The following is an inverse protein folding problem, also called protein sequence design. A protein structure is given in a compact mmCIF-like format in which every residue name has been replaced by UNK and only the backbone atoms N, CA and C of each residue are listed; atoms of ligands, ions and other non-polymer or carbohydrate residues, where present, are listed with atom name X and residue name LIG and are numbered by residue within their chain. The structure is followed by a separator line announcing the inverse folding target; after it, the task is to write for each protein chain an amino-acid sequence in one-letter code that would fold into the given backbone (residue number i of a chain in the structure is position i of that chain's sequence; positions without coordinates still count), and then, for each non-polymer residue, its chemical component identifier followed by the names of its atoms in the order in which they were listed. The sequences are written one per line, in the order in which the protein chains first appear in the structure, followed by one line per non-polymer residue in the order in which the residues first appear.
data_IF_764600566946
#
_entry.id   IF_764600566946
#
_cell.length_a   1.000
_cell.length_b   1.000
_cell.length_c   1.000
_cell.angle_alpha   90.00
_cell.angle_beta   90.00
_cell.angle_gamma   90.00
#
_symmetry.space_group_name_H-M   'P 1'
#
loop_
_entity.id
_entity.type
_entity.pdbx_description
1 polymer ?
#
# COMPACT_ATOMS: atom_id res chain seq x y z
N UNK A 1 -34.17 -2.00 54.59
CA UNK A 1 -32.05 -1.50 54.52
C UNK A 1 -31.45 -0.56 53.13
N UNK A 2 -32.01 0.57 53.19
CA UNK A 2 -30.79 1.09 52.44
C UNK A 2 -30.52 0.77 51.02
N UNK A 3 -31.04 1.18 49.69
CA UNK A 3 -30.25 1.30 48.48
C UNK A 3 -30.05 2.60 48.56
N UNK A 4 -28.68 2.90 48.47
CA UNK A 4 -28.37 4.65 48.02
C UNK A 4 -28.65 5.06 46.34
N UNK A 5 -29.46 6.19 45.97
CA UNK A 5 -29.94 6.79 44.72
C UNK A 5 -28.30 7.88 44.31
N UNK A 6 -27.91 7.31 43.32
CA UNK A 6 -26.83 7.89 42.81
C UNK A 6 -27.14 9.00 41.57
N UNK A 7 -27.30 10.26 42.02
CA UNK A 7 -27.37 11.78 41.98
C UNK A 7 -26.47 12.03 40.60
N UNK A 8 -27.12 12.50 39.75
CA UNK A 8 -26.37 13.25 38.43
C UNK A 8 -26.37 14.87 38.52
N UNK A 9 -25.76 15.35 38.57
CA UNK A 9 -25.87 16.84 38.72
C UNK A 9 -25.11 17.18 37.17
N UNK A 10 -26.10 17.98 36.80
CA UNK A 10 -26.96 18.75 35.34
C UNK A 10 -25.51 20.13 35.82
N UNK A 11 -25.04 20.36 34.55
CA UNK A 11 -24.06 22.15 34.01
C UNK A 11 -24.19 22.51 32.88
N UNK A 12 -24.86 23.00 32.70
CA UNK A 12 -25.55 24.16 32.27
C UNK A 12 -24.51 24.61 30.58
N UNK A 13 -25.00 24.87 29.80
CA UNK A 13 -24.95 25.83 28.62
C UNK A 13 -23.98 26.99 28.99
N UNK A 14 -23.38 27.88 27.88
CA UNK A 14 -22.84 28.91 27.71
C UNK A 14 -22.75 29.17 25.93
N UNK A 15 -24.09 29.96 26.11
CA UNK A 15 -23.68 30.79 24.38
C UNK A 15 -22.84 31.99 24.88
N UNK A 16 -22.82 32.16 23.75
CA UNK A 16 -21.95 33.20 23.59
C UNK A 16 -21.84 34.08 22.15
N UNK A 17 -22.81 34.82 21.21
CA UNK A 17 -22.97 35.35 20.45
C UNK A 17 -22.05 36.48 19.86
N UNK A 18 -21.34 36.35 18.66
CA UNK A 18 -21.12 37.99 17.63
C UNK A 18 -20.41 37.40 16.30
N UNK A 19 -20.60 37.35 15.20
CA UNK A 19 -21.35 39.03 14.67
C UNK A 19 -19.42 39.36 14.24
N UNK A 20 -19.19 39.91 12.97
CA UNK A 20 -19.67 39.97 11.51
C UNK A 20 -18.46 40.67 10.57
N UNK A 21 -18.81 40.49 9.54
CA UNK A 21 -17.77 41.07 8.47
C UNK A 21 -16.71 40.32 7.65
N UNK A 22 -16.38 40.64 6.68
CA UNK A 22 -16.89 40.19 5.41
C UNK A 22 -15.68 40.45 4.15
N UNK A 23 -16.55 40.05 3.09
CA UNK A 23 -15.99 40.20 1.62
C UNK A 23 -14.56 39.57 1.23
N UNK A 24 -14.32 38.44 0.66
CA UNK A 24 -14.22 39.03 -0.99
C UNK A 24 -14.74 37.65 -1.74
N UNK A 25 -15.42 38.29 -3.28
CA UNK A 25 -15.72 37.41 -3.80
C UNK A 25 -14.86 36.71 -5.38
N UNK A 26 -14.77 35.56 -5.72
CA UNK A 26 -14.27 35.19 -7.20
C UNK A 26 -15.09 34.63 -7.85
N UNK A 27 -15.68 34.63 -8.83
CA UNK A 27 -16.89 34.19 -9.65
C UNK A 27 -15.28 34.13 -11.01
N UNK A 28 -15.75 32.65 -11.77
CA UNK A 28 -14.92 32.77 -13.08
C UNK A 28 -15.87 33.61 -14.26
N UNK A 29 -14.67 33.57 -15.11
CA UNK A 29 -14.98 34.47 -16.39
C UNK A 29 -16.36 33.94 -16.94
N UNK A 30 -17.14 34.25 -17.53
CA UNK A 30 -17.72 33.92 -19.14
C UNK A 30 -17.45 34.67 -19.99
N UNK A 31 -16.64 34.52 -21.24
CA UNK A 31 -16.24 34.80 -22.50
C UNK A 31 -17.43 34.80 -23.06
N UNK A 32 -17.62 36.10 -24.09
CA UNK A 32 -18.54 36.28 -24.94
C UNK A 32 -18.07 36.40 -26.10
N UNK A 33 -18.26 36.11 -27.26
CA UNK A 33 -17.77 36.35 -28.56
C UNK A 33 -19.14 36.91 -29.57
N UNK A 34 -18.87 38.10 -30.22
CA UNK A 34 -20.06 38.45 -30.79
C UNK A 34 -20.71 38.44 -32.10
N UNK A 35 -21.46 38.37 -32.86
CA UNK A 35 -22.41 38.07 -33.78
C UNK A 35 -22.32 39.58 -34.74
N UNK A 36 -22.06 39.13 -36.45
CA UNK A 36 -22.25 40.31 -36.90
C UNK A 36 -21.18 40.35 -38.33
N UNK A 37 -21.44 40.12 -39.48
CA UNK A 37 -22.62 39.67 -40.43
C UNK A 37 -22.35 40.07 -42.17
N UNK A 38 -22.82 39.46 -42.81
CA UNK A 38 -22.99 39.96 -44.04
C UNK A 38 -21.56 39.76 -45.03
N UNK A 39 -21.75 39.13 -46.18
CA UNK A 39 -22.41 39.43 -47.15
C UNK A 39 -22.48 38.70 -48.38
N UNK A 40 -23.49 38.38 -49.18
CA UNK A 40 -23.87 37.96 -50.33
C UNK A 40 -23.31 37.27 -51.25
N UNK A 41 -23.53 35.96 -51.94
CA UNK A 41 -22.76 35.58 -53.99
C UNK A 41 -22.84 34.39 -54.22
N UNK A 42 -24.47 34.46 -55.10
CA UNK A 42 -25.09 34.05 -55.40
C UNK A 42 -24.34 32.75 -56.53
N UNK A 43 -24.90 31.57 -56.42
CA UNK A 43 -24.66 30.38 -57.55
C UNK A 43 -24.74 28.82 -58.00
N UNK A 44 -25.41 29.05 -58.72
CA UNK A 44 -26.67 27.68 -59.35
C UNK A 44 -25.85 26.97 -60.01
N UNK A 45 -25.89 25.84 -59.66
CA UNK A 45 -25.99 24.72 -60.99
C UNK A 45 -26.04 22.78 -59.95
N UNK A 46 -26.90 22.42 -60.33
CA UNK A 46 -27.18 20.94 -60.85
C UNK A 46 -26.09 19.57 -60.10
N UNK A 47 -27.37 18.72 -59.29
CA UNK A 47 -27.33 17.37 -60.26
C UNK A 47 -26.28 16.44 -60.08
N UNK A 48 -25.95 15.43 -59.41
CA UNK A 48 -26.15 14.27 -59.44
C UNK A 48 -26.37 13.45 -57.99
N UNK A 49 -27.08 12.74 -57.60
CA UNK A 49 -26.70 11.36 -57.06
C UNK A 49 -26.01 10.29 -57.43
N UNK A 50 -24.89 9.76 -56.51
CA UNK A 50 -25.02 8.43 -56.58
C UNK A 50 -24.90 7.65 -55.64
N UNK A 51 -25.55 6.55 -56.07
CA UNK A 51 -25.83 5.33 -55.16
C UNK A 51 -24.53 4.50 -54.48
N UNK A 52 -24.44 3.41 -53.31
CA UNK A 52 -24.08 2.64 -52.75
C UNK A 52 -22.75 2.41 -53.17
N UNK A 53 -22.33 2.46 -51.81
CA UNK A 53 -20.80 1.63 -51.09
C UNK A 53 -21.58 0.74 -50.02
N UNK A 54 -21.90 -0.18 -50.10
CA UNK A 54 -22.76 -1.18 -49.02
C UNK A 54 -20.98 -1.43 -48.07
N UNK A 55 -20.11 -0.95 -47.41
CA UNK A 55 -19.09 -1.52 -46.51
C UNK A 55 -19.59 -3.08 -45.86
N UNK A 56 -18.84 -3.67 -45.99
CA UNK A 56 -18.61 -5.10 -45.28
C UNK A 56 -18.75 -5.04 -43.97
N UNK A 57 -20.13 -5.02 -43.35
CA UNK A 57 -20.49 -4.68 -41.85
C UNK A 57 -19.76 -6.11 -41.54
N UNK A 58 -19.25 -5.34 -40.24
CA UNK A 58 -17.90 -6.85 -39.55
C UNK A 58 -19.14 -7.18 -38.91
N UNK A 59 -19.33 -8.52 -39.31
CA UNK A 59 -20.46 -8.90 -37.94
C UNK A 59 -19.64 -9.65 -36.67
N UNK A 60 -20.57 -8.75 -36.09
CA UNK A 60 -20.04 -8.66 -34.93
C UNK A 60 -20.32 -9.85 -34.62
N UNK A 61 -19.55 -11.31 -33.78
CA UNK A 61 -19.75 -12.15 -33.58
C UNK A 61 -20.73 -12.54 -32.14
N UNK A 62 -21.51 -12.23 -32.66
CA UNK A 62 -23.22 -12.37 -31.02
C UNK A 62 -22.16 -13.52 -30.16
N UNK A 63 -21.79 -12.66 -28.93
CA UNK A 63 -21.11 -13.80 -27.99
C UNK A 63 -22.98 -14.03 -27.35
N UNK A 64 -22.48 -15.42 -27.22
CA UNK A 64 -23.58 -16.43 -26.92
C UNK A 64 -23.90 -15.68 -25.07
N UNK A 65 -24.80 -15.36 -24.53
CA UNK A 65 -24.78 -14.93 -23.28
C UNK A 65 -25.61 -16.05 -22.30
N UNK A 66 -24.80 -16.71 -21.38
CA UNK A 66 -25.31 -17.75 -20.82
C UNK A 66 -26.22 -17.52 -19.13
N UNK A 67 -27.27 -18.06 -18.79
CA UNK A 67 -27.27 -17.80 -17.50
C UNK A 67 -27.00 -18.44 -16.74
N UNK A 68 -26.60 -17.76 -15.55
CA UNK A 68 -25.98 -18.49 -14.18
C UNK A 68 -27.06 -19.81 -13.83
N UNK A 69 -25.99 -20.51 -13.35
CA UNK A 69 -26.54 -21.93 -12.81
C UNK A 69 -27.33 -21.73 -11.41
N UNK A 70 -26.85 -20.35 -10.79
CA UNK A 70 -27.41 -20.64 -9.05
C UNK A 70 -28.28 -19.24 -9.07
N UNK A 71 -27.61 -18.43 -9.95
CA UNK A 71 -28.04 -16.90 -9.61
C UNK A 71 -28.61 -16.56 -10.63
N UNK A 72 -29.91 -17.29 -11.35
CA UNK A 72 -30.51 -16.68 -11.99
C UNK A 72 -32.06 -16.94 -11.55
N UNK A 73 -32.57 -16.22 -10.71
CA UNK A 73 -33.59 -16.35 -10.08
C UNK A 73 -35.38 -16.61 -10.56
N UNK A 74 -36.17 -16.96 -10.69
CA UNK A 74 -37.00 -17.27 -11.47
C UNK A 74 -38.19 -15.90 -11.08
N UNK A 75 -37.83 -15.34 -9.66
CA UNK A 75 -38.52 -14.25 -9.43
C UNK A 75 -37.54 -13.24 -9.14
N UNK A 76 -36.71 -13.17 -9.56
CA UNK A 76 -35.57 -11.82 -9.67
C UNK A 76 -36.11 -10.89 -10.25
N UNK A 77 -36.25 -10.16 -9.68
CA UNK A 77 -36.16 -8.70 -10.41
C UNK A 77 -35.21 -7.67 -11.07
N UNK A 78 -34.24 -7.78 -11.45
CA UNK A 78 -33.18 -7.49 -11.51
C UNK A 78 -32.35 -8.44 -12.65
N UNK A 79 -31.87 -8.57 -14.05
CA UNK A 79 -31.06 -9.00 -14.76
C UNK A 79 -29.96 -8.47 -14.74
N UNK A 80 -28.54 -8.42 -14.46
CA UNK A 80 -27.23 -8.29 -14.85
C UNK A 80 -26.65 -9.29 -15.14
N UNK A 81 -25.45 -8.58 -16.56
CA UNK A 81 -24.66 -9.33 -17.06
C UNK A 81 -23.34 -8.91 -16.77
N UNK A 82 -22.42 -10.19 -16.26
CA UNK A 82 -21.14 -10.05 -16.14
C UNK A 82 -20.14 -10.75 -17.07
N UNK A 83 -19.22 -10.48 -17.99
CA UNK A 83 -18.93 -11.05 -19.37
C UNK A 83 -20.02 -11.55 -20.14
N UNK A 84 -20.07 -12.67 -20.25
CA UNK A 84 -20.56 -12.98 -21.04
C UNK A 84 -21.88 -14.03 -20.47
N UNK A 85 -21.97 -13.74 -18.68
CA UNK A 85 -22.91 -14.52 -18.13
C UNK A 85 -24.56 -13.24 -17.59
N UNK A 86 -25.71 -14.35 -17.47
CA UNK A 86 -26.51 -12.96 -17.21
C UNK A 86 -26.62 -13.79 -15.55
N UNK A 87 -27.05 -13.10 -14.35
CA UNK A 87 -27.58 -13.46 -13.41
C UNK A 87 -28.89 -12.46 -12.78
N UNK A 88 -30.21 -13.39 -12.96
CA UNK A 88 -31.05 -12.78 -12.29
C UNK A 88 -31.55 -12.66 -10.86
N UNK A 89 -31.22 -11.73 -10.47
CA UNK A 89 -31.24 -11.29 -8.72
C UNK A 89 -32.39 -10.16 -8.21
N UNK A 90 -32.33 -9.69 -6.81
CA UNK A 90 -33.81 -9.31 -6.64
C UNK A 90 -33.01 -7.88 -6.31
N UNK A 91 -34.14 -7.26 -6.61
CA UNK A 91 -33.41 -5.50 -6.35
C UNK A 91 -33.48 -5.27 -4.95
N UNK A 92 -34.38 -5.42 -4.09
CA UNK A 92 -34.31 -5.03 -2.77
C UNK A 92 -33.03 -6.02 -2.10
N UNK A 93 -32.55 -6.92 -2.60
CA UNK A 93 -31.15 -7.41 -1.99
C UNK A 93 -30.12 -7.08 -2.54
N UNK A 94 -29.89 -6.02 -3.62
CA UNK A 94 -28.71 -5.27 -4.37
C UNK A 94 -28.82 -3.66 -3.60
N UNK A 95 -30.29 -3.31 -3.53
CA UNK A 95 -30.54 -1.73 -3.09
C UNK A 95 -30.34 -1.94 -1.45
N UNK A 96 -29.66 -3.04 -0.58
CA UNK A 96 -28.86 -3.12 0.68
C UNK A 96 -27.63 -2.20 0.55
N UNK A 97 -27.76 -1.53 2.14
CA UNK A 97 -26.74 -0.68 2.48
C UNK A 97 -26.31 0.27 1.63
N UNK A 98 -27.29 0.81 1.15
CA UNK A 98 -27.41 2.43 0.19
C UNK A 98 -26.52 1.75 -1.09
N UNK A 99 -26.05 0.95 -1.60
CA UNK A 99 -25.09 0.40 -2.50
C UNK A 99 -25.21 1.44 -3.74
N UNK A 100 -25.00 1.53 -4.58
CA UNK A 100 -24.84 1.97 -6.06
C UNK A 100 -25.89 1.40 -6.67
N UNK A 101 -26.25 0.42 -7.02
CA UNK A 101 -27.74 -0.15 -7.50
C UNK A 101 -28.67 0.95 -6.86
N UNK A 102 -28.68 0.87 -5.13
CA UNK A 102 -29.82 1.50 -4.66
C UNK A 102 -29.73 2.72 -5.64
N UNK A 103 -29.32 3.96 -5.13
CA UNK A 103 -28.99 5.11 -6.43
C UNK A 103 -29.43 4.95 -7.37
N UNK A 104 -29.02 3.64 -7.97
CA UNK A 104 -28.95 3.57 -9.63
C UNK A 104 -31.12 3.08 -9.67
N UNK A 105 -31.46 2.75 -8.84
CA UNK A 105 -32.76 1.98 -9.24
C UNK A 105 -33.65 3.79 -8.80
N UNK A 106 -33.26 4.14 -7.84
CA UNK A 106 -34.20 5.68 -7.99
C UNK A 106 -33.94 6.64 -9.21
N UNK A 107 -33.15 6.62 -9.36
CA UNK A 107 -32.72 7.46 -11.11
C UNK A 107 -33.90 7.67 -11.66
N UNK A 108 -34.77 8.50 -12.23
CA UNK A 108 -35.84 8.60 -13.84
C UNK A 108 -35.26 7.80 -14.31
N UNK A 109 -36.02 6.95 -14.78
CA UNK A 109 -35.54 6.08 -16.26
C UNK A 109 -36.15 6.77 -17.54
N UNK A 110 -35.40 7.68 -18.36
CA UNK A 110 -35.98 8.54 -19.53
C UNK A 110 -36.75 7.56 -20.87
N UNK A 111 -37.07 8.13 -21.11
CA UNK A 111 -38.47 7.42 -22.53
C UNK A 111 -37.67 6.68 -23.63
N UNK A 112 -36.28 6.84 -23.60
CA UNK A 112 -35.41 5.97 -24.33
C UNK A 112 -34.96 4.64 -23.57
N UNK A 113 -34.78 4.26 -22.41
CA UNK A 113 -34.36 3.33 -21.45
C UNK A 113 -35.40 2.50 -21.02
N UNK A 114 -36.46 1.88 -22.17
CA UNK A 114 -37.55 0.90 -21.62
C UNK A 114 -37.07 -0.55 -21.21
N UNK A 115 -36.91 -0.64 -20.05
CA UNK A 115 -36.56 -1.89 -19.45
C UNK A 115 -35.31 -2.41 -19.17
N UNK A 116 -34.03 -1.32 -18.76
CA UNK A 116 -32.79 -1.86 -18.74
C UNK A 116 -33.06 -2.56 -17.33
N UNK A 117 -32.17 -3.66 -17.73
CA UNK A 117 -32.40 -4.59 -16.22
C UNK A 117 -33.51 -5.45 -16.19
N UNK A 118 -34.86 -5.17 -17.12
CA UNK A 118 -36.10 -6.31 -17.11
C UNK A 118 -35.59 -7.96 -17.99
N UNK A 119 -35.14 -7.75 -18.81
CA UNK A 119 -34.96 -8.96 -19.76
C UNK A 119 -33.42 -9.09 -20.21
N UNK A 120 -33.44 -10.22 -20.94
CA UNK A 120 -32.34 -10.93 -21.29
C UNK A 120 -31.72 -10.42 -22.49
N UNK A 121 -32.54 -9.74 -23.03
CA UNK A 121 -31.96 -8.98 -25.18
C UNK A 121 -31.54 -7.34 -23.95
N UNK A 122 -31.82 -6.66 -22.73
CA UNK A 122 -31.20 -5.81 -22.24
C UNK A 122 -31.23 -5.70 -20.96
N UNK A 123 -29.86 -6.52 -20.60
CA UNK A 123 -29.21 -6.58 -18.77
C UNK A 123 -28.51 -4.97 -18.81
N UNK A 124 -28.65 -5.20 -17.29
CA UNK A 124 -27.84 -3.98 -16.80
C UNK A 124 -25.94 -4.55 -16.68
N UNK A 125 -25.37 -3.51 -18.14
CA UNK A 125 -23.74 -4.91 -18.09
C UNK A 125 -23.07 -3.86 -16.84
N UNK A 126 -22.16 -5.07 -16.66
CA UNK A 126 -21.15 -4.87 -15.38
C UNK A 126 -19.91 -5.33 -16.15
N UNK A 127 -19.38 -4.22 -16.27
CA UNK A 127 -17.80 -4.31 -16.57
C UNK A 127 -16.84 -4.40 -15.92
N UNK A 128 -15.69 -5.14 -15.75
CA UNK A 128 -14.20 -5.06 -14.84
C UNK A 128 -14.23 -6.01 -13.62
N UNK A 129 -15.71 -6.80 -13.89
CA UNK A 129 -15.61 -8.11 -13.05
C UNK A 129 -15.34 -9.23 -13.40
N UNK A 130 -14.94 -10.55 -13.08
CA UNK A 130 -14.98 -11.95 -13.47
C UNK A 130 -16.61 -12.68 -13.01
N UNK A 131 -17.02 -13.52 -13.51
CA UNK A 131 -17.53 -14.23 -13.32
C UNK A 131 -18.16 -14.63 -12.16
N UNK A 132 -16.50 -14.82 -11.87
CA UNK A 132 -16.44 -15.93 -10.13
C UNK A 132 -16.15 -14.71 -9.37
N UNK A 133 -15.59 -13.25 -9.43
CA UNK A 133 -15.98 -12.91 -8.19
C UNK A 133 -17.69 -12.40 -7.92
N UNK A 134 -17.93 -12.20 -9.20
CA UNK A 134 -19.78 -11.94 -8.96
C UNK A 134 -20.63 -12.52 -8.36
N UNK A 135 -19.91 -13.90 -8.59
CA UNK A 135 -20.48 -15.53 -7.99
C UNK A 135 -20.20 -15.00 -6.24
N UNK A 136 -19.08 -15.24 -6.14
CA UNK A 136 -18.87 -15.17 -4.74
C UNK A 136 -18.99 -13.72 -4.13
N UNK A 137 -19.59 -12.78 -4.12
CA UNK A 137 -20.13 -11.32 -4.20
C UNK A 137 -21.54 -11.97 -3.35
N UNK A 138 -22.22 -12.29 -4.64
CA UNK A 138 -23.61 -12.58 -4.50
C UNK A 138 -24.11 -14.11 -3.73
N UNK A 139 -23.13 -14.99 -3.59
CA UNK A 139 -23.20 -15.53 -2.60
C UNK A 139 -23.00 -15.55 -1.06
N UNK A 140 -22.10 -14.13 -0.54
CA UNK A 140 -22.15 -13.27 1.03
C UNK A 140 -23.27 -12.46 1.09
N UNK A 141 -24.07 -12.19 -0.31
CA UNK A 141 -25.35 -11.10 0.06
C UNK A 141 -26.69 -12.33 0.03
N UNK A 142 -26.12 -13.15 -0.35
CA UNK A 142 -27.88 -14.61 -0.12
C UNK A 142 -27.55 -15.61 1.25
N UNK A 143 -26.42 -15.63 1.73
CA UNK A 143 -26.05 -16.71 2.57
C UNK A 143 -26.61 -16.02 3.81
N UNK A 144 -27.03 -17.62 4.58
CA UNK A 144 -27.49 -17.72 5.88
C UNK A 144 -26.35 -17.54 7.05
N UNK A 145 -26.65 -16.89 8.11
CA UNK A 145 -25.36 -16.46 9.06
C UNK A 145 -24.69 -18.05 9.39
N UNK A 146 -24.70 -18.95 9.79
CA UNK A 146 -24.30 -20.39 9.93
C UNK A 146 -22.75 -20.38 8.41
N UNK A 147 -23.45 -20.19 6.83
CA UNK A 147 -22.67 -20.40 6.18
C UNK A 147 -21.47 -18.76 6.32
N UNK A 148 -21.65 -17.93 6.62
CA UNK A 148 -21.06 -16.67 7.22
C UNK A 148 -19.57 -17.30 7.77
N UNK A 149 -19.73 -17.56 8.99
CA UNK A 149 -19.44 -18.37 9.61
C UNK A 149 -18.09 -19.19 9.33
N UNK A 150 -18.72 -20.75 8.64
CA UNK A 150 -17.69 -21.26 7.94
C UNK A 150 -16.76 -20.77 7.04
N UNK A 151 -16.81 -19.62 6.42
CA UNK A 151 -16.05 -18.74 5.19
C UNK A 151 -15.10 -18.04 6.28
N UNK A 152 -15.21 -18.08 7.33
CA UNK A 152 -14.21 -17.37 8.73
C UNK A 152 -13.83 -18.35 9.67
N UNK A 153 -13.71 -19.59 8.79
CA UNK A 153 -12.83 -20.61 10.01
C UNK A 153 -11.67 -20.83 9.68
N UNK A 154 -10.83 -21.59 10.35
CA UNK A 154 -9.36 -22.36 10.26
C UNK A 154 -9.20 -22.03 8.57
N UNK A 155 -10.31 -23.05 7.70
CA UNK A 155 -10.70 -23.51 6.44
C UNK A 155 -11.06 -22.59 5.28
N UNK A 156 -10.99 -20.62 5.85
CA UNK A 156 -11.75 -20.04 4.71
C UNK A 156 -10.58 -19.95 3.56
N UNK A 157 -11.92 -19.94 2.61
CA UNK A 157 -11.19 -19.73 1.31
C UNK A 157 -10.80 -18.09 1.27
N UNK A 158 -9.55 -17.89 1.69
CA UNK A 158 -9.07 -16.60 1.66
C UNK A 158 -9.44 -15.77 -0.13
N UNK A 159 -9.23 -16.38 -1.23
CA UNK A 159 -9.97 -16.24 -2.99
C UNK A 159 -11.02 -15.39 -2.65
N UNK A 160 -12.01 -16.54 -2.04
CA UNK A 160 -13.41 -15.45 -1.92
C UNK A 160 -13.68 -14.88 -1.15
N UNK A 161 -12.81 -14.21 0.32
CA UNK A 161 -12.80 -13.05 0.95
C UNK A 161 -12.47 -11.77 0.15
N UNK A 162 -11.27 -12.02 -0.33
CA UNK A 162 -10.57 -11.22 -1.46
C UNK A 162 -11.70 -10.71 -2.70
N UNK A 163 -12.42 -11.86 -3.04
CA UNK A 163 -12.85 -11.20 -4.21
C UNK A 163 -14.73 -10.67 -3.44
N UNK A 164 -14.92 -10.45 -2.02
CA UNK A 164 -16.45 -10.27 -1.76
C UNK A 164 -15.71 -8.93 -1.19
N UNK A 165 -14.57 -8.62 -0.95
CA UNK A 165 -14.25 -7.53 -0.52
C UNK A 165 -13.88 -6.46 -1.87
N UNK A 166 -13.47 -6.49 -2.52
CA UNK A 166 -13.65 -6.03 -3.98
C UNK A 166 -14.52 -5.45 -4.33
N UNK A 167 -15.58 -6.72 -4.80
CA UNK A 167 -16.81 -6.48 -5.24
C UNK A 167 -17.83 -5.26 -4.38
N UNK A 168 -17.63 -5.57 -3.09
CA UNK A 168 -18.44 -4.95 -2.36
C UNK A 168 -18.01 -3.51 -2.17
N UNK A 169 -16.87 -3.14 -2.31
CA UNK A 169 -15.97 -1.85 -2.22
C UNK A 169 -16.24 -1.39 -3.71
N UNK A 170 -16.42 -1.85 -4.92
CA UNK A 170 -16.67 -0.95 -5.77
C UNK A 170 -18.41 -0.95 -6.20
N UNK A 171 -19.09 -1.66 -5.55
CA UNK A 171 -20.47 -1.13 -5.65
C UNK A 171 -21.23 -0.75 -4.41
N UNK A 172 -20.42 -0.32 -3.22
CA UNK A 172 -19.93 0.27 -2.22
C UNK A 172 -21.25 -0.16 -1.16
N UNK A 173 -21.24 -1.92 -1.22
CA UNK A 173 -21.20 -2.60 0.06
C UNK A 173 -20.68 -2.60 1.32
N UNK A 174 -20.39 -1.32 2.37
CA UNK A 174 -19.75 -1.20 3.02
C UNK A 174 -20.09 -2.00 4.12
N UNK A 175 -21.50 -2.61 4.67
CA UNK A 175 -21.08 -3.54 5.81
C UNK A 175 -20.39 -5.19 5.24
N UNK A 176 -20.85 -5.28 3.87
CA UNK A 176 -20.30 -6.61 3.71
C UNK A 176 -18.94 -6.73 3.24
N UNK A 177 -18.38 -5.33 2.80
CA UNK A 177 -16.85 -4.95 2.82
C UNK A 177 -15.88 -5.04 3.76
N UNK A 178 -16.58 -4.47 5.25
CA UNK A 178 -15.62 -4.72 6.58
C UNK A 178 -15.89 -5.64 7.20
N UNK A 179 -17.24 -6.24 7.27
CA UNK A 179 -16.83 -7.79 7.59
C UNK A 179 -16.07 -8.77 6.68
N UNK A 180 -15.60 -8.86 5.47
CA UNK A 180 -14.54 -9.53 4.57
C UNK A 180 -13.48 -9.13 4.96
N UNK A 181 -13.05 -7.37 5.22
CA UNK A 181 -11.93 -7.47 5.42
C UNK A 181 -11.57 -7.59 7.11
N UNK A 182 -12.27 -7.74 7.95
CA UNK A 182 -12.12 -8.45 9.71
C UNK A 182 -11.89 -9.66 9.39
N UNK A 183 -13.05 -10.70 8.17
CA UNK A 183 -12.28 -11.95 8.36
C UNK A 183 -11.07 -12.01 7.30
N UNK A 184 -10.33 -11.63 7.03
CA UNK A 184 -9.85 -11.72 6.02
C UNK A 184 -8.38 -11.21 7.26
N UNK A 185 -8.19 -10.35 7.72
CA UNK A 185 -7.19 -9.81 8.87
C UNK A 185 -7.31 -10.80 10.21
N UNK A 186 -8.47 -10.98 10.46
CA UNK A 186 -8.46 -12.32 11.16
C UNK A 186 -7.48 -13.43 11.18
N UNK A 187 -8.07 -13.73 9.56
CA UNK A 187 -6.91 -15.03 9.15
C UNK A 187 -5.75 -14.95 8.63
N UNK A 188 -5.08 -13.80 8.58
CA UNK A 188 -3.97 -13.11 8.37
C UNK A 188 -3.21 -13.26 9.71
N UNK A 189 -4.01 -12.39 10.96
CA UNK A 189 -3.34 -12.60 11.78
C UNK A 189 -3.34 -13.35 12.88
N UNK A 190 -3.61 -15.01 12.62
CA UNK A 190 -3.02 -16.15 13.09
C UNK A 190 -1.80 -16.27 12.95
N UNK A 191 -1.88 -17.07 14.28
CA UNK A 191 0.13 -17.14 14.56
C UNK A 191 -0.15 -18.72 15.02
N UNK A 192 0.51 -19.47 13.75
CA UNK A 192 1.77 -18.90 12.86
C UNK A 192 0.54 -18.48 11.37
N UNK A 193 0.94 -17.69 10.86
CA UNK A 193 0.41 -17.15 9.82
C UNK A 193 0.42 -18.15 8.90
N UNK A 194 -1.15 -18.69 8.56
CA UNK A 194 -1.30 -19.74 7.27
C UNK A 194 -0.40 -19.01 6.10
N UNK A 195 -0.34 -18.19 5.43
CA UNK A 195 -0.02 -17.25 4.43
C UNK A 195 1.73 -18.16 4.54
N UNK A 196 2.22 -18.16 5.47
CA UNK A 196 4.33 -18.34 6.34
C UNK A 196 3.81 -20.21 6.12
N UNK A 197 2.78 -20.85 6.75
CA UNK A 197 2.97 -22.28 6.63
C UNK A 197 2.69 -22.72 5.63
N UNK A 198 2.66 -21.98 4.50
CA UNK A 198 3.17 -22.64 2.88
C UNK A 198 4.00 -22.14 2.49
N UNK A 199 4.90 -21.87 2.90
CA UNK A 199 6.43 -21.56 2.64
C UNK A 199 7.20 -22.57 3.15
N UNK A 200 8.02 -23.28 2.73
CA UNK A 200 8.62 -24.49 3.13
C UNK A 200 9.98 -24.14 3.86
N UNK A 201 10.31 -24.51 5.02
CA UNK A 201 11.76 -24.77 5.56
C UNK A 201 12.61 -24.65 4.83
N UNK A 202 13.79 -23.79 5.36
CA UNK A 202 15.17 -24.16 4.16
C UNK A 202 15.80 -24.82 3.83
N UNK A 203 15.21 -26.29 4.54
CA UNK A 203 15.89 -27.19 4.81
C UNK A 203 15.34 -28.89 3.70
N UNK A 204 13.62 -27.96 3.47
CA UNK A 204 13.29 -28.80 2.24
C UNK A 204 13.08 -27.84 0.92
N UNK A 205 14.32 -27.98 -0.09
CA UNK A 205 14.03 -27.58 -1.25
C UNK A 205 13.75 -28.78 -2.03
N UNK A 206 12.55 -28.99 -2.36
CA UNK A 206 11.84 -29.79 -3.52
C UNK A 206 11.26 -28.99 -4.42
N UNK A 207 12.03 -28.67 -5.71
CA UNK A 207 11.27 -28.10 -6.52
C UNK A 207 9.95 -28.19 -6.86
N UNK A 208 9.00 -27.86 -6.76
CA UNK A 208 7.70 -27.37 -7.23
C UNK A 208 7.75 -26.20 -6.93
N UNK A 209 7.64 -25.52 -8.30
CA UNK A 209 7.90 -24.11 -8.61
C UNK A 209 6.68 -23.53 -8.56
N UNK A 210 5.32 -23.86 -7.81
CA UNK A 210 4.16 -23.61 -7.85
C UNK A 210 3.62 -22.76 -6.88
N UNK A 211 4.46 -23.33 -5.00
CA UNK A 211 3.88 -22.31 -4.41
C UNK A 211 4.50 -21.26 -3.64
N UNK A 212 5.68 -20.78 -4.20
CA UNK A 212 6.25 -19.54 -4.39
C UNK A 212 5.98 -18.43 -5.32
N UNK A 213 5.17 -19.19 -6.00
CA UNK A 213 4.62 -17.58 -7.26
C UNK A 213 2.85 -17.58 -6.62
N UNK A 214 2.52 -18.82 -6.25
CA UNK A 214 1.00 -18.50 -5.48
C UNK A 214 1.07 -17.49 -4.09
N UNK A 215 1.97 -17.78 -3.35
CA UNK A 215 2.18 -17.00 -2.03
C UNK A 215 2.42 -15.26 -2.09
N UNK A 216 3.41 -14.85 -3.32
CA UNK A 216 3.73 -13.76 -3.62
C UNK A 216 2.82 -13.41 -4.61
N UNK A 217 1.61 -13.75 -5.33
CA UNK A 217 0.51 -13.15 -6.06
C UNK A 217 -0.52 -13.31 -4.90
N UNK A 218 -0.66 -14.07 -3.70
CA UNK A 218 -1.62 -13.55 -2.46
C UNK A 218 -1.60 -12.60 -1.88
N UNK A 219 0.02 -12.06 -1.79
CA UNK A 219 0.59 -10.45 -0.44
C UNK A 219 -0.01 -9.85 -1.47
N UNK A 220 0.88 -9.56 -2.39
CA UNK A 220 0.12 -8.63 -3.79
C UNK A 220 -1.26 -8.47 -3.97
N UNK A 221 -2.39 -9.61 -4.24
CA UNK A 221 -3.63 -9.22 -3.88
C UNK A 221 -4.32 -8.64 -2.31
N UNK A 222 -3.84 -9.18 -1.81
CA UNK A 222 -3.82 -8.36 -0.11
C UNK A 222 -3.39 -7.08 0.09
N UNK A 223 -2.53 -6.65 -0.42
CA UNK A 223 -2.05 -5.18 -0.51
C UNK A 223 -2.54 -4.15 -1.05
N UNK A 224 -2.77 -4.56 -2.43
CA UNK A 224 -3.59 -3.93 -3.16
C UNK A 224 -4.89 -3.73 -2.43
N UNK A 225 -5.39 -5.14 -1.95
CA UNK A 225 -7.11 -5.28 -1.69
C UNK A 225 -7.15 -3.91 -0.09
N UNK A 226 -6.21 -3.85 0.66
CA UNK A 226 -5.67 -3.13 1.87
C UNK A 226 -5.57 -1.57 1.24
N UNK A 227 -5.18 -1.31 -0.27
CA UNK A 227 -5.13 -0.18 -0.32
C UNK A 227 -6.08 0.52 -0.36
N UNK A 228 -6.92 -0.33 -1.82
CA UNK A 228 -8.31 -0.17 -2.63
C UNK A 228 -9.15 0.24 -1.77
N UNK A 229 -9.50 -0.48 -0.24
CA UNK A 229 -9.90 -0.18 0.48
C UNK A 229 -10.26 0.68 1.77
N UNK A 230 -8.54 0.78 1.65
CA UNK A 230 -8.06 1.76 3.11
C UNK A 230 -8.08 1.46 4.11
N UNK A 231 -8.08 0.16 4.26
CA UNK A 231 -7.83 -0.65 5.55
C UNK A 231 -6.66 -0.70 6.40
N UNK A 232 -6.59 0.32 7.15
CA UNK A 232 -5.21 0.35 7.24
C UNK A 232 -4.58 -1.14 8.56
N UNK A 233 -5.53 -1.54 9.18
CA UNK A 233 -5.29 -2.10 10.14
C UNK A 233 -4.71 -3.63 9.25
N UNK A 234 -5.08 -3.63 8.10
CA UNK A 234 -4.71 -5.15 7.47
C UNK A 234 -3.46 -4.85 6.56
N UNK A 235 -3.16 -2.83 6.15
CA UNK A 235 -2.02 -2.83 5.75
C UNK A 235 -0.97 -2.68 6.63
N UNK A 236 -1.31 -2.53 7.55
CA UNK A 236 -0.02 -2.30 8.82
C UNK A 236 0.28 -3.98 9.44
N UNK A 237 -0.51 -5.08 9.31
CA UNK A 237 -0.55 -6.33 9.44
C UNK A 237 0.57 -6.83 7.96
N UNK A 238 0.09 -6.74 7.22
CA UNK A 238 0.72 -7.21 5.69
C UNK A 238 2.16 -6.29 5.85
N UNK A 239 2.42 -4.39 6.00
CA UNK A 239 3.73 -4.66 6.36
C UNK A 239 4.44 -5.00 7.20
N UNK A 240 4.24 -5.35 8.03
CA UNK A 240 4.71 -5.90 9.27
C UNK A 240 5.17 -7.52 8.95
N UNK A 241 4.35 -8.40 8.16
CA UNK A 241 4.69 -9.49 6.96
C UNK A 241 5.61 -9.46 6.43
N UNK A 242 5.17 -8.49 5.49
CA UNK A 242 6.29 -8.09 4.29
C UNK A 242 7.34 -8.24 4.88
N UNK A 243 7.77 -7.02 6.20
CA UNK A 243 9.29 -7.13 6.73
C UNK A 243 10.04 -8.15 7.32
N UNK A 244 9.17 -9.25 7.79
CA UNK A 244 9.94 -10.22 8.19
C UNK A 244 10.13 -11.06 7.18
N UNK A 245 9.09 -11.53 6.36
CA UNK A 245 9.65 -12.23 5.12
C UNK A 245 10.88 -11.83 3.97
N UNK A 246 11.23 -10.21 4.28
CA UNK A 246 12.64 -9.40 3.44
C UNK A 246 13.36 -9.91 4.04
N UNK A 247 13.76 -10.02 5.75
CA UNK A 247 14.39 -10.26 6.24
C UNK A 247 14.93 -11.49 5.89
N UNK A 248 14.50 -12.48 5.75
CA UNK A 248 14.89 -13.99 5.28
C UNK A 248 14.81 -14.61 3.70
N UNK A 249 14.49 -13.33 2.99
CA UNK A 249 14.50 -13.58 1.21
C UNK A 249 14.34 -12.83 0.50
N UNK A 250 14.78 -12.58 -0.56
CA UNK A 250 16.01 -11.42 -1.37
C UNK A 250 14.15 -11.34 -2.63
N UNK A 251 13.84 -12.51 -2.71
CA UNK A 251 12.28 -12.54 -3.32
C UNK A 251 11.18 -11.89 -2.71
N UNK A 252 11.08 -11.66 -1.46
CA UNK A 252 9.97 -10.59 -0.74
C UNK A 252 10.64 -9.36 -0.86
N UNK A 253 12.31 -9.12 -0.41
CA UNK A 253 12.23 -7.86 -0.98
C UNK A 253 12.44 -7.18 -2.26
N UNK A 254 12.45 -7.90 -3.23
CA UNK A 254 12.13 -7.50 -4.34
C UNK A 254 10.43 -7.06 -4.54
N UNK A 255 9.93 -7.91 -4.35
CA UNK A 255 8.44 -7.66 -3.96
C UNK A 255 7.73 -6.71 -3.32
N UNK A 256 8.39 -6.80 -1.90
CA UNK A 256 8.21 -5.36 -0.97
C UNK A 256 8.17 -4.01 -1.87
N UNK A 257 9.71 -4.33 -2.37
CA UNK A 257 10.22 -2.71 -3.41
C UNK A 257 9.39 -2.41 -4.52
N UNK A 258 8.94 -3.53 -5.32
CA UNK A 258 7.61 -3.04 -6.37
C UNK A 258 6.70 -2.81 -5.85
N UNK A 259 5.68 -3.27 -4.90
CA UNK A 259 4.81 -2.86 -4.53
C UNK A 259 4.69 -1.84 -3.00
N UNK A 260 6.18 -1.28 -3.03
CA UNK A 260 6.24 0.11 -2.45
C UNK A 260 6.15 1.26 -3.20
N UNK A 261 7.12 0.91 -4.80
CA UNK A 261 6.95 1.86 -6.14
C UNK A 261 5.51 1.85 -6.47
N UNK A 262 4.75 0.92 -6.61
CA UNK A 262 3.83 1.01 -7.32
C UNK A 262 2.45 1.64 -6.46
N UNK A 263 2.39 1.23 -5.36
CA UNK A 263 1.34 1.82 -4.01
C UNK A 263 1.72 3.10 -3.27
N UNK A 264 3.10 3.48 -3.62
CA UNK A 264 3.64 4.43 -3.08
C UNK A 264 3.74 4.56 -1.40
N UNK A 265 3.98 3.61 -1.29
CA UNK A 265 3.75 2.57 0.42
C UNK A 265 5.04 3.23 1.34
N UNK A 266 5.30 4.40 1.67
CA UNK A 266 6.72 5.23 2.30
C UNK A 266 7.46 4.52 3.43
N UNK A 267 6.16 3.36 4.15
CA UNK A 267 6.60 2.76 5.33
C UNK A 267 7.16 1.56 5.38
N UNK A 268 7.23 0.81 3.82
CA UNK A 268 8.12 -0.39 3.11
C UNK A 268 9.22 0.10 2.72
N UNK A 269 9.30 1.28 1.42
CA UNK A 269 10.10 1.70 0.28
C UNK A 269 11.49 1.48 0.88
N UNK A 270 11.84 2.39 2.73
CA UNK A 270 13.52 2.63 2.95
C UNK A 270 14.05 1.43 3.31
N UNK A 271 12.92 0.35 4.09
CA UNK A 271 13.55 -0.73 4.45
C UNK A 271 13.54 -1.83 2.87
N UNK A 272 12.61 -1.91 1.97
CA UNK A 272 12.89 -2.86 0.86
C UNK A 272 14.34 -2.37 0.65
N UNK A 273 14.07 -1.35 -0.44
CA UNK A 273 15.86 -0.94 -0.74
C UNK A 273 16.88 -1.12 -0.08
N UNK A 274 16.96 -0.82 1.34
CA UNK A 274 17.97 -1.02 2.05
C UNK A 274 18.23 -2.27 1.87
N UNK A 275 17.53 -3.59 2.03
CA UNK A 275 17.15 -5.24 1.87
C UNK A 275 17.61 -5.74 0.14
N UNK A 276 17.12 -4.93 -0.38
CA UNK A 276 17.62 -5.30 -1.38
C UNK A 276 18.96 -5.26 -1.89
N UNK A 277 19.74 -3.65 -1.47
CA UNK A 277 21.27 -3.41 -2.00
C UNK A 277 22.10 -4.48 -0.88
N UNK A 278 21.80 -4.42 0.44
CA UNK A 278 22.29 -5.58 1.37
C UNK A 278 22.93 -6.73 0.69
N UNK A 279 21.39 -7.56 0.61
CA UNK A 279 20.74 -9.07 0.19
C UNK A 279 21.87 -9.36 -1.60
N UNK A 280 21.53 -8.29 -2.34
CA UNK A 280 21.92 -8.32 -4.33
C UNK A 280 23.66 -8.11 -4.08
N UNK A 281 23.99 -7.86 -3.30
CA UNK A 281 25.74 -7.97 -2.84
C UNK A 281 26.25 -9.43 -2.19
N UNK A 282 25.48 -10.31 -2.13
CA UNK A 282 25.77 -11.49 -1.28
C UNK A 282 26.29 -12.33 -2.27
N UNK A 283 26.49 -12.34 -3.36
CA UNK A 283 27.00 -12.91 -4.01
C UNK A 283 28.46 -12.57 -4.29
N UNK A 284 29.72 -12.64 -3.79
CA UNK A 284 30.99 -12.71 -4.54
C UNK A 284 31.62 -11.57 -4.13
N UNK A 285 32.08 -10.86 -2.31
CA UNK A 285 33.42 -10.78 -2.71
C UNK A 285 34.83 -11.82 -3.45
N UNK A 286 35.00 -11.56 -4.95
CA UNK A 286 36.29 -11.47 -5.60
C UNK A 286 36.09 -10.70 -6.47
N UNK A 287 36.90 -9.55 -6.82
CA UNK A 287 37.98 -8.69 -7.68
C UNK A 287 37.02 -8.39 -8.67
N UNK A 288 36.38 -7.26 -9.00
CA UNK A 288 36.91 -6.74 -10.12
C UNK A 288 36.07 -7.26 -11.54
N UNK A 289 34.69 -6.46 -11.56
CA UNK A 289 34.75 -5.99 -12.92
C UNK A 289 33.37 -5.35 -12.95
N UNK A 290 32.74 -3.74 -12.98
CA UNK A 290 31.84 -3.08 -13.54
C UNK A 290 31.00 -3.90 -14.67
N UNK A 291 30.09 -4.77 -15.04
CA UNK A 291 29.33 -5.58 -15.83
C UNK A 291 28.33 -5.19 -15.75
N UNK A 292 26.99 -3.75 -15.43
CA UNK A 292 25.90 -3.85 -15.85
C UNK A 292 24.88 -4.61 -16.52
N UNK A 293 25.63 -5.66 -17.19
CA UNK A 293 24.59 -6.35 -17.92
C UNK A 293 25.27 -7.76 -18.34
N UNK A 294 25.09 -8.47 -16.97
CA UNK A 294 25.02 -10.09 -17.12
C UNK A 294 23.44 -10.32 -17.74
N UNK A 295 23.98 -11.16 -19.35
CA UNK A 295 22.99 -12.04 -20.09
C UNK A 295 23.08 -13.11 -18.96
N UNK A 296 21.40 -13.10 -18.73
CA UNK A 296 21.29 -14.49 -17.77
C UNK A 296 21.63 -15.99 -18.37
N UNK A 297 22.75 -16.70 -17.51
CA UNK A 297 22.68 -18.00 -17.97
C UNK A 297 22.43 -19.11 -17.30
N UNK A 298 21.04 -18.69 -17.22
CA UNK A 298 20.01 -20.14 -16.58
C UNK A 298 18.38 -19.11 -16.74
N UNK A 299 16.97 -20.13 -17.05
CA UNK A 299 16.12 -19.40 -16.87
C UNK A 299 15.13 -19.56 -15.68
N UNK A 300 16.21 -18.73 -14.60
CA UNK A 300 15.57 -18.63 -13.47
C UNK A 300 15.21 -16.83 -13.99
N UNK A 301 13.46 -16.58 -13.61
CA UNK A 301 13.43 -15.08 -13.38
C UNK A 301 14.19 -14.30 -13.23
N UNK A 302 15.14 -13.15 -13.80
CA UNK A 302 16.35 -11.71 -14.08
C UNK A 302 15.37 -11.33 -13.45
N UNK A 303 15.53 -10.82 -11.41
CA UNK A 303 14.86 -10.35 -11.07
C UNK A 303 14.94 -8.54 -11.72
N UNK A 304 14.02 -8.53 -12.42
CA UNK A 304 14.26 -7.22 -13.48
C UNK A 304 14.26 -5.61 -12.72
N UNK A 305 15.29 -5.30 -12.33
CA UNK A 305 14.82 -4.04 -11.62
C UNK A 305 14.71 -3.43 -12.92
N UNK A 306 14.01 -2.24 -13.26
CA UNK A 306 13.32 -0.97 -13.55
C UNK A 306 14.31 0.08 -13.67
N UNK A 307 15.04 0.63 -14.65
CA UNK A 307 15.80 2.03 -14.64
C UNK A 307 15.84 3.30 -13.08
N UNK A 308 14.17 3.29 -13.31
CA UNK A 308 13.70 4.04 -11.99
C UNK A 308 14.22 3.35 -10.75
N UNK A 309 14.10 2.25 -10.76
CA UNK A 309 14.49 1.44 -9.31
C UNK A 309 15.93 1.21 -8.98
N UNK A 310 16.73 1.18 -10.04
CA UNK A 310 18.17 0.94 -10.32
C UNK A 310 18.67 2.89 -9.95
N UNK A 311 18.36 3.73 -10.30
CA UNK A 311 18.79 5.10 -10.05
C UNK A 311 18.63 5.18 -8.41
N UNK A 312 17.04 4.64 -7.90
CA UNK A 312 17.09 4.79 -6.27
C UNK A 312 17.81 4.37 -5.53
N UNK A 313 18.36 2.51 -5.86
CA UNK A 313 19.79 1.87 -5.44
C UNK A 313 21.02 2.80 -4.91
N UNK A 314 20.85 3.56 -6.49
CA UNK A 314 22.46 4.52 -6.15
C UNK A 314 22.22 5.38 -5.68
N UNK A 315 21.09 6.31 -5.44
CA UNK A 315 21.01 7.70 -5.04
C UNK A 315 21.20 7.40 -3.60
N UNK A 316 20.08 6.34 -3.04
CA UNK A 316 20.36 5.82 -1.66
C UNK A 316 21.82 5.36 -1.20
N UNK A 317 22.53 4.68 -2.21
CA UNK A 317 23.64 3.94 -1.86
C UNK A 317 24.57 5.32 -1.58
N UNK A 318 24.67 6.20 -2.46
CA UNK A 318 25.49 7.58 -2.50
C UNK A 318 25.14 8.64 -0.78
N UNK A 319 23.49 8.38 -0.73
CA UNK A 319 23.04 9.43 0.02
C UNK A 319 23.53 8.49 1.21
N UNK A 320 23.30 7.64 2.11
CA UNK A 320 23.74 6.68 3.12
C UNK A 320 25.16 6.70 3.19
N UNK A 321 25.61 6.49 2.13
CA UNK A 321 27.46 6.58 2.28
C UNK A 321 27.84 8.12 2.65
N UNK A 322 27.21 8.83 2.39
CA UNK A 322 27.52 10.74 2.52
C UNK A 322 27.30 10.54 3.92
N UNK A 323 26.27 10.16 4.64
CA UNK A 323 25.03 10.33 5.91
C UNK A 323 26.64 9.82 6.73
N UNK A 324 26.88 8.47 6.63
CA UNK A 324 27.96 7.83 7.40
C UNK A 324 29.13 8.67 7.37
N UNK A 325 29.88 9.11 6.30
CA UNK A 325 30.68 10.09 6.78
C UNK A 325 30.73 11.20 6.95
N UNK A 326 29.49 12.27 7.20
CA UNK A 326 29.41 12.69 8.26
C UNK A 326 29.81 12.81 9.14
N UNK A 327 28.44 11.89 9.70
CA UNK A 327 28.69 11.00 10.96
C UNK A 327 30.27 10.63 11.84
N UNK A 328 30.74 10.22 10.68
CA UNK A 328 32.28 9.49 11.10
C UNK A 328 33.11 10.45 11.39
N UNK A 329 32.90 11.85 10.58
CA UNK A 329 33.65 12.51 11.31
C UNK A 329 33.40 13.70 12.00
N UNK A 330 31.88 14.28 12.45
CA UNK A 330 31.16 14.76 13.02
C UNK A 330 29.88 14.18 14.09
N UNK A 331 30.58 13.69 15.32
CA UNK A 331 30.15 12.78 16.46
C UNK A 331 28.62 13.49 16.52
N UNK A 332 27.67 12.58 16.89
CA UNK A 332 26.59 13.09 17.58
C UNK A 332 26.56 14.22 18.97
N UNK A 333 26.07 15.37 19.16
CA UNK A 333 25.81 16.46 19.51
C UNK A 333 25.61 15.82 21.08
N UNK A 334 25.71 16.13 22.07
CA UNK A 334 24.83 16.01 23.67
C UNK A 334 24.40 16.96 24.57
N UNK A 335 23.78 17.78 24.83
CA UNK A 335 23.51 18.24 25.95
C UNK A 335 24.22 18.29 27.45
N UNK A 336 25.14 18.97 27.83
CA UNK A 336 25.94 18.31 29.80
C UNK A 336 24.69 19.01 30.45
N UNK A 337 24.25 17.97 31.14
CA UNK A 337 23.78 17.75 32.62
C UNK A 337 23.98 19.56 33.36
N UNK A 338 22.97 19.95 34.43
CA UNK A 338 23.39 20.92 35.33
C UNK A 338 24.24 20.96 36.39
N UNK A 339 24.44 19.41 36.51
CA UNK A 339 25.29 18.50 37.62
C UNK A 339 26.92 18.47 37.08
N UNK A 340 26.97 18.10 35.80
CA UNK A 340 28.20 18.24 34.76
C UNK A 340 28.54 19.72 35.02
N UNK A 341 27.88 20.44 34.63
CA UNK A 341 28.50 22.19 33.91
C UNK A 341 28.64 22.80 36.26
N UNK A 342 28.46 22.10 36.90
CA UNK A 342 28.37 22.36 38.33
C UNK A 342 29.98 22.22 38.89
N UNK A 343 30.67 21.01 37.51
CA UNK A 343 31.90 20.09 38.11
C UNK A 343 32.95 20.91 37.53
N UNK A 344 32.44 21.67 36.80
CA UNK A 344 33.25 22.46 35.62
C UNK A 344 34.23 20.95 35.00
N UNK A 345 33.77 19.98 34.83
CA UNK A 345 34.41 18.82 33.91
C UNK A 345 33.84 18.59 32.51
N UNK A 346 33.22 19.70 32.16
CA UNK A 346 32.76 19.63 30.87
C UNK A 346 33.29 19.20 29.06
N UNK A 347 34.27 19.56 29.48
CA UNK A 347 35.64 19.68 28.43
C UNK A 347 35.78 18.00 28.87
N UNK A 348 35.96 17.45 29.64
CA UNK A 348 36.50 15.82 29.95
C UNK A 348 35.78 14.67 29.39
N UNK A 349 34.35 15.17 29.93
CA UNK A 349 33.22 14.53 29.00
C UNK A 349 32.98 14.84 27.64
N UNK A 350 32.98 15.84 27.10
CA UNK A 350 33.44 16.23 25.86
C UNK A 350 34.55 15.75 25.05
N UNK A 351 35.56 15.53 25.69
CA UNK A 351 37.09 14.60 25.09
C UNK A 351 36.85 13.22 25.03
N UNK A 352 36.00 12.71 26.06
CA UNK A 352 36.07 11.38 26.29
C UNK A 352 34.86 10.77 25.46
N UNK A 353 34.17 11.61 25.12
CA UNK A 353 33.07 11.33 23.95
C UNK A 353 33.80 11.13 22.39
N UNK A 354 34.34 12.09 22.44
CA UNK A 354 35.31 12.28 20.64
C UNK A 354 36.19 11.15 20.78
N UNK A 355 36.79 10.85 22.02
CA UNK A 355 37.88 10.09 21.75
C UNK A 355 37.05 8.19 21.45
N UNK A 356 36.32 8.40 22.25
CA UNK A 356 35.28 6.62 21.94
C UNK A 356 34.46 6.88 20.61
N UNK A 357 34.04 7.88 20.16
CA UNK A 357 33.52 8.01 18.73
C UNK A 357 34.39 7.95 17.88
N UNK A 358 35.65 8.22 18.29
CA UNK A 358 36.53 7.94 16.97
C UNK A 358 37.30 7.29 17.07
N UNK A 359 37.68 6.25 18.29
CA UNK A 359 38.17 4.87 18.67
C UNK A 359 37.08 4.19 17.14
N UNK A 360 35.57 4.16 17.59
CA UNK A 360 34.89 2.91 17.04
C UNK A 360 34.73 3.08 16.54
N UNK A 361 34.24 4.49 15.47
CA UNK A 361 34.22 4.81 13.75
C UNK A 361 34.75 3.97 13.18
N UNK A 362 36.61 3.74 14.06
CA UNK A 362 37.41 3.15 13.10
C UNK A 362 37.81 1.63 13.08
N UNK A 363 36.99 1.32 13.94
CA UNK A 363 37.37 -0.25 14.60
C UNK A 363 36.90 -1.15 13.28
N UNK A 364 37.69 -2.11 13.11
CA UNK A 364 37.59 -3.60 12.24
C UNK A 364 35.95 -3.82 12.36
N UNK A 365 35.58 -3.92 12.90
CA UNK A 365 34.02 -4.73 13.40
C UNK A 365 33.07 -3.35 12.58
N UNK A 366 33.22 -2.31 12.61
CA UNK A 366 32.28 -1.32 12.14
C UNK A 366 32.57 -1.14 10.60
N UNK A 367 33.98 -1.31 10.45
CA UNK A 367 34.61 -0.91 8.96
C UNK A 367 33.67 -2.49 8.00
N UNK A 368 34.00 -3.96 8.72
CA UNK A 368 32.99 -4.94 7.88
C UNK A 368 31.93 -5.08 7.36
N UNK A 369 31.50 -3.59 7.95
CA UNK A 369 29.57 -3.56 7.26
C UNK A 369 29.92 -2.85 5.93
N UNK A 370 29.09 -3.03 4.92
CA UNK A 370 28.97 -2.09 3.71
C UNK A 370 29.26 -0.70 4.07
N UNK A 371 29.49 0.07 3.30
CA UNK A 371 29.88 1.52 3.34
C UNK A 371 28.36 2.51 3.23
N UNK A 372 27.44 1.85 2.99
CA UNK A 372 25.65 2.19 2.52
C UNK A 372 25.16 1.58 3.84
N UNK A 373 25.43 0.88 4.66
CA UNK A 373 25.03 -0.25 6.03
C UNK A 373 25.25 1.28 7.32
N UNK A 374 24.86 2.54 7.55
CA UNK A 374 24.97 3.17 8.41
C UNK A 374 24.19 3.07 9.64
N UNK A 375 22.96 2.08 9.33
CA UNK A 375 21.78 1.74 10.47
C UNK A 375 23.31 0.50 11.39
N UNK A 376 23.45 -0.63 10.52
CA UNK A 376 24.12 -1.62 10.84
C UNK A 376 25.33 -1.12 11.95
N UNK A 377 26.08 -0.47 11.45
CA UNK A 377 27.23 0.80 11.99
C UNK A 377 26.92 1.43 13.28
N UNK A 378 25.94 2.26 13.32
CA UNK A 378 25.07 2.74 14.24
C UNK A 378 24.79 2.10 15.71
N UNK A 379 24.29 1.00 14.95
CA UNK A 379 23.40 -0.18 15.94
C UNK A 379 24.70 -0.90 16.70
N UNK A 380 25.88 -1.01 16.12
CA UNK A 380 27.09 -1.63 16.73
C UNK A 380 27.95 -0.77 17.57
N UNK A 381 28.20 0.79 17.61
CA UNK A 381 28.45 1.76 18.12
C UNK A 381 27.94 1.71 19.12
N UNK A 382 26.48 2.15 19.18
CA UNK A 382 25.21 2.06 20.62
C UNK A 382 25.59 0.87 21.45
N UNK A 383 25.95 -0.24 20.42
CA UNK A 383 26.07 -1.50 21.45
C UNK A 383 27.38 -1.88 22.43
N UNK A 384 28.41 -1.37 21.35
CA UNK A 384 29.73 -1.05 21.98
C UNK A 384 29.95 -0.04 23.30
N UNK A 385 29.25 1.14 22.81
CA UNK A 385 28.60 2.21 24.22
C UNK A 385 28.06 1.54 25.25
N UNK A 386 26.92 0.63 24.99
CA UNK A 386 26.51 0.49 26.16
C UNK A 386 27.23 -0.67 27.32
N UNK A 387 28.32 -0.92 26.18
CA UNK A 387 29.19 -2.39 26.65
C UNK A 387 30.43 -1.52 27.22
N UNK A 388 30.99 -0.01 27.02
CA UNK A 388 32.29 0.62 27.46
C UNK A 388 32.09 1.01 29.21
N UNK A 389 30.91 0.87 29.52
CA UNK A 389 30.70 0.62 31.19
C UNK A 389 30.81 1.98 31.74
N UNK A 390 31.45 2.31 32.73
CA UNK A 390 31.58 3.36 33.09
C UNK A 390 32.82 3.84 33.17
N UNK A 391 32.80 4.53 31.41
CA UNK A 391 33.58 5.54 31.25
C UNK A 391 34.67 6.46 32.56
N UNK A 392 35.52 6.19 33.07
CA UNK A 392 36.32 6.76 34.13
C UNK A 392 36.35 8.41 34.03
N UNK A 393 36.15 8.77 32.61
CA UNK A 393 36.20 10.22 32.79
C UNK A 393 35.24 11.10 32.05
N UNK A 394 33.58 10.19 32.05
CA UNK A 394 32.68 10.64 31.33
C UNK A 394 31.73 11.08 32.70
N UNK A 395 31.01 12.12 33.33
CA UNK A 395 29.91 12.09 34.42
C UNK A 395 28.25 11.52 33.86
N UNK A 396 27.98 10.56 34.81
CA UNK A 396 26.57 9.94 34.60
C UNK A 396 25.76 10.26 34.03
N UNK A 397 24.94 11.37 33.86
CA UNK A 397 24.37 12.25 33.28
C UNK A 397 24.93 12.04 31.58
N UNK A 398 25.79 12.73 31.75
CA UNK A 398 26.26 13.12 30.45
C UNK A 398 26.57 11.94 29.30
N UNK A 399 26.59 10.84 30.33
CA UNK A 399 27.05 9.92 29.47
C UNK A 399 25.47 9.31 29.48
N UNK A 400 24.40 9.15 29.65
CA UNK A 400 22.71 9.10 29.61
C UNK A 400 22.75 9.85 28.30
N UNK A 401 23.22 11.40 28.39
CA UNK A 401 22.67 12.39 26.94
C UNK A 401 23.36 11.57 26.07
N UNK A 402 24.47 11.26 26.31
CA UNK A 402 25.28 11.05 24.73
C UNK A 402 24.73 9.51 24.12
N UNK A 403 24.08 8.34 25.35
CA UNK A 403 23.45 7.21 24.48
C UNK A 403 22.32 7.70 24.31
N UNK A 404 21.33 8.46 24.24
CA UNK A 404 20.08 9.26 24.14
C UNK A 404 20.26 10.17 22.73
N UNK A 405 21.41 10.38 22.46
CA UNK A 405 22.16 11.07 21.04
C UNK A 405 22.22 10.30 19.98
N UNK A 406 23.05 8.89 20.49
CA UNK A 406 23.00 7.86 19.26
C UNK A 406 21.85 7.77 18.76
N UNK A 407 20.85 7.52 20.13
CA UNK A 407 19.54 6.52 19.62
C UNK A 407 18.24 7.71 18.96
N UNK A 408 18.50 8.80 18.89
CA UNK A 408 18.24 10.00 18.08
C UNK A 408 18.82 10.02 17.08
N UNK A 409 19.77 10.23 16.78
CA UNK A 409 20.40 9.92 15.18
C UNK A 409 19.82 8.30 14.81
N UNK A 410 20.03 6.84 15.09
CA UNK A 410 19.64 5.88 14.68
C UNK A 410 18.23 5.90 14.42
N UNK A 411 17.24 6.94 15.37
CA UNK A 411 15.75 6.91 15.01
C UNK A 411 15.63 7.61 13.72
N UNK A 412 16.39 8.84 13.59
CA UNK A 412 16.04 10.19 12.76
C UNK A 412 16.60 9.14 11.60
N UNK A 413 18.07 8.50 10.93
CA UNK A 413 17.91 7.39 9.94
C UNK A 413 17.17 6.78 9.87
N UNK A 414 16.56 6.20 10.36
CA UNK A 414 15.35 5.01 10.22
C UNK A 414 14.21 5.85 9.52
N UNK A 415 13.62 6.74 10.44
CA UNK A 415 12.57 8.00 10.09
C UNK A 415 12.56 8.51 8.40
N UNK A 416 13.89 8.69 8.13
CA UNK A 416 14.39 9.18 6.90
C UNK A 416 14.34 8.14 5.78
N UNK A 417 14.60 7.02 6.26
CA UNK A 417 15.19 5.55 5.26
C UNK A 417 14.40 5.82 3.98
N UNK A 418 13.20 6.40 4.06
CA UNK A 418 12.61 6.05 2.70
C UNK A 418 13.21 7.22 1.53
N UNK A 419 13.01 8.34 2.35
CA UNK A 419 13.48 9.93 1.69
C UNK A 419 15.06 9.47 0.86
N UNK A 420 16.39 8.57 1.84
CA UNK A 420 16.94 7.92 0.74
C UNK A 420 16.98 7.08 -0.63
N UNK A 421 15.62 6.33 -0.65
CA UNK A 421 15.34 6.11 -1.75
C UNK A 421 14.24 6.89 -2.36
N UNK A 422 14.33 7.93 -2.45
CA UNK A 422 13.11 9.14 -3.41
C UNK A 422 13.79 9.65 -4.11
N UNK A 423 12.85 9.79 -5.22
CA UNK A 423 13.06 10.71 -6.35
C UNK A 423 13.46 12.03 -6.27
N UNK A 424 13.31 12.72 -5.03
CA UNK A 424 13.22 14.11 -4.97
C UNK A 424 14.83 14.48 -4.61
N UNK A 425 15.37 14.81 -5.52
CA UNK A 425 16.43 15.62 -5.28
C UNK A 425 16.52 16.67 -4.89
N UNK A 426 15.91 17.04 -4.29
CA UNK A 426 15.63 18.40 -3.54
C UNK A 426 15.25 18.36 -1.47
N UNK A 427 16.43 18.39 -0.98
CA UNK A 427 16.89 18.69 0.52
C UNK A 427 18.19 17.59 0.92
N UNK A 428 19.23 18.06 0.73
CA UNK A 428 20.25 17.42 1.51
C UNK A 428 21.29 18.22 2.16
#
# INVERSE_FOLDING_TARGET
MFQPSFEVPDKKRKRDDSEDSARDASRPATFTAPYGGSDLGEGIVDDETPEIASGPSSKKKARVVVRDDKYYFEDGSCILQVEDTLFNVHRTILSKDNSSFSTMFSLPQGEDNVGEGKSDDNPIVLAGDTVSEFRHFLWALYALPPELRVVTSADADLTQLIDIARVSNKYFFKSLETWSLDAIQEYVGRKPCPILTTIPPPMSYSFTDDDGLSSTAQLTRLVRLAQMCSHDRLMDTMIALLRSLMSSSLQYAYLAMTLADELDIRALRGSAYLEVMQKSMVVKRTKVDVDLAAKPTSPDQPFVINPAQQLRLLSGYYRLTRTWERLRVAPPHFEHSASCGATWHQHGCTQSWLEFWKDKTRSEAVLSFGMADCLGRLKLIAKDYDRWGSATYMHHDCRLAARRSISEVIKSVEEALPDYFSDSAEDC
#
